data_IF_847845547039
#
_entry.id   IF_847845547039
#
_cell.length_a   1.000
_cell.length_b   1.000
_cell.length_c   1.000
_cell.angle_alpha   90.00
_cell.angle_beta   90.00
_cell.angle_gamma   90.00
#
_symmetry.space_group_name_H-M   'P 1'
#
loop_
_entity.id
_entity.type
_entity.pdbx_description
1 polymer ?
#
# COMPACT_ATOMS: atom_id res chain seq x y z
N UNK A 1 14.45 8.98 -14.45
CA UNK A 1 13.60 8.15 -13.43
C UNK A 1 14.10 6.68 -13.20
N UNK A 2 14.47 6.42 -11.59
CA UNK A 2 14.70 5.25 -11.53
C UNK A 2 13.72 4.17 -11.51
N UNK A 3 13.95 2.59 -11.76
CA UNK A 3 12.93 1.76 -12.24
C UNK A 3 11.60 1.78 -10.63
N UNK A 4 11.76 2.50 -9.42
CA UNK A 4 10.68 2.29 -9.23
C UNK A 4 9.57 3.28 -8.79
N UNK A 5 10.19 4.43 -9.44
CA UNK A 5 9.55 6.04 -9.83
C UNK A 5 9.09 5.44 -11.28
N UNK A 6 9.40 4.92 -12.46
CA UNK A 6 9.06 4.33 -13.52
C UNK A 6 7.95 3.21 -13.36
N UNK A 7 8.15 2.49 -12.35
CA UNK A 7 7.10 1.58 -11.77
C UNK A 7 5.26 1.84 -11.22
N UNK A 8 6.07 3.18 -10.87
CA UNK A 8 4.93 3.98 -10.32
C UNK A 8 3.83 4.53 -11.25
N UNK A 9 4.44 5.49 -12.03
CA UNK A 9 4.19 6.12 -13.37
C UNK A 9 3.58 5.20 -13.65
N UNK A 10 3.65 3.94 -14.56
CA UNK A 10 3.24 3.26 -15.17
C UNK A 10 1.94 2.47 -14.67
N UNK A 11 1.97 1.58 -13.14
CA UNK A 11 1.43 1.14 -12.70
C UNK A 11 -0.08 2.23 -12.26
N UNK A 12 0.43 3.55 -11.47
CA UNK A 12 -0.56 4.26 -10.73
C UNK A 12 -0.97 5.42 -11.43
N UNK A 13 -0.42 5.98 -12.05
CA UNK A 13 0.12 7.29 -12.62
C UNK A 13 0.24 8.48 -12.42
N UNK A 14 0.86 8.26 -11.20
CA UNK A 14 1.19 9.23 -10.91
C UNK A 14 3.42 9.07 -10.22
N UNK A 15 3.90 10.39 -10.17
CA UNK A 15 5.12 10.86 -9.56
C UNK A 15 4.91 11.17 -8.19
N UNK A 16 6.13 11.20 -7.56
CA UNK A 16 6.64 11.50 -6.50
C UNK A 16 8.40 12.21 -6.41
N UNK A 17 7.90 13.47 -6.44
CA UNK A 17 9.60 14.66 -6.91
C UNK A 17 10.52 13.78 -5.55
N UNK A 18 10.50 13.40 -4.96
CA UNK A 18 11.24 13.08 -3.51
C UNK A 18 11.62 11.88 -3.63
N UNK A 19 12.85 10.75 -4.56
CA UNK A 19 12.61 9.60 -4.91
C UNK A 19 13.42 9.10 -3.68
N UNK A 20 13.86 9.42 -2.53
CA UNK A 20 14.12 8.95 -1.16
C UNK A 20 12.84 8.55 -0.56
N UNK A 21 12.21 9.41 -0.34
CA UNK A 21 10.48 9.10 0.11
C UNK A 21 9.79 7.98 -0.41
N UNK A 22 10.09 7.99 -1.76
CA UNK A 22 9.37 6.72 -2.80
C UNK A 22 10.21 5.49 -2.19
N UNK A 23 11.51 5.88 -1.95
CA UNK A 23 12.44 4.42 -1.93
C UNK A 23 12.22 4.33 -0.18
N UNK A 24 11.94 5.04 0.50
CA UNK A 24 11.44 4.62 2.31
C UNK A 24 9.95 3.90 1.88
N UNK A 25 9.32 4.20 1.63
CA UNK A 25 8.07 3.79 1.28
C UNK A 25 7.87 2.51 0.92
N UNK A 26 8.62 2.42 -0.05
CA UNK A 26 9.24 0.85 -0.28
C UNK A 26 10.28 -0.12 0.42
N UNK A 27 10.81 0.31 1.48
CA UNK A 27 11.29 -0.68 2.02
C UNK A 27 10.71 -1.10 3.69
N UNK A 28 10.95 -2.28 4.00
CA UNK A 28 10.41 -3.07 5.12
C UNK A 28 11.19 -2.84 5.98
N UNK A 29 11.13 -3.18 7.24
CA UNK A 29 11.84 -2.78 8.18
C UNK A 29 12.63 -3.83 8.42
N UNK A 30 13.21 -4.99 7.86
CA UNK A 30 14.09 -6.39 7.48
C UNK A 30 15.21 -5.73 6.78
N UNK A 31 15.37 -4.49 5.69
CA UNK A 31 15.79 -4.15 5.04
C UNK A 31 16.51 -3.35 5.95
N UNK A 32 16.26 -2.95 7.32
CA UNK A 32 16.78 -1.51 8.22
C UNK A 32 16.23 -0.21 8.30
N UNK A 33 16.56 0.22 9.44
CA UNK A 33 16.17 1.43 9.94
C UNK A 33 14.88 2.35 9.79
N UNK A 34 15.36 2.53 8.09
CA UNK A 34 14.96 3.62 7.32
C UNK A 34 13.98 2.91 6.28
N UNK A 35 12.92 2.45 7.00
CA UNK A 35 11.61 1.58 6.98
C UNK A 35 10.22 2.68 6.31
N UNK A 36 8.87 1.98 6.07
CA UNK A 36 8.21 2.39 5.89
C UNK A 36 6.83 2.64 7.11
N UNK A 37 7.34 1.74 8.47
CA UNK A 37 6.66 1.39 9.03
C UNK A 37 5.41 3.38 9.67
N UNK A 38 6.34 4.25 9.75
CA UNK A 38 5.56 5.08 9.85
C UNK A 38 4.60 5.59 8.80
N UNK A 39 5.30 5.71 7.83
CA UNK A 39 4.61 6.14 6.14
C UNK A 39 3.24 5.01 6.12
N UNK A 40 3.54 4.01 6.81
CA UNK A 40 2.16 3.14 6.54
C UNK A 40 1.55 3.53 7.40
N UNK A 41 1.44 3.81 8.93
CA UNK A 41 0.62 4.10 9.78
C UNK A 41 -0.24 5.49 8.91
N UNK A 42 0.93 6.09 8.49
CA UNK A 42 0.08 7.03 7.72
C UNK A 42 -0.97 7.24 6.71
N UNK A 43 -0.79 6.39 5.79
CA UNK A 43 -1.29 5.98 4.79
C UNK A 43 -2.28 4.82 4.60
N UNK A 44 -2.31 3.93 6.27
CA UNK A 44 -3.37 3.22 6.32
C UNK A 44 -4.66 4.70 6.79
N UNK A 45 -4.14 5.74 7.27
CA UNK A 45 -5.47 6.56 7.44
C UNK A 45 -5.80 7.56 6.79
N UNK A 46 -4.99 7.63 5.38
CA UNK A 46 -5.36 8.66 3.95
C UNK A 46 -5.87 7.33 3.44
N UNK A 47 -6.06 6.16 3.06
CA UNK A 47 -6.79 5.20 2.57
C UNK A 47 -7.60 5.26 2.82
N UNK A 48 -8.21 4.81 4.24
CA UNK A 48 -9.39 5.36 5.42
C UNK A 48 -10.69 6.21 4.92
N UNK A 49 -9.77 7.11 4.66
CA UNK A 49 -10.49 8.79 4.53
C UNK A 49 -10.67 8.87 2.98
N UNK A 50 -9.96 8.17 1.93
CA UNK A 50 -10.67 8.33 0.66
C UNK A 50 -11.19 7.47 0.15
N UNK A 51 -11.25 6.57 0.82
CA UNK A 51 -12.42 5.09 0.47
C UNK A 51 -13.94 5.85 0.71
N UNK A 52 -13.55 6.19 2.59
CA UNK A 52 -14.95 6.91 3.13
C UNK A 52 -15.75 7.95 2.67
N UNK A 53 -14.70 8.63 2.13
CA UNK A 53 -15.00 9.62 0.90
C UNK A 53 -16.39 9.08 -0.09
N UNK A 54 -15.56 8.22 -0.67
CA UNK A 54 -15.83 7.55 -2.00
C UNK A 54 -17.04 7.01 -1.79
N UNK A 55 -17.10 6.31 -0.88
CA UNK A 55 -18.34 5.68 -0.56
C UNK A 55 -19.37 6.60 -0.32
N UNK A 56 -19.03 7.62 0.40
CA UNK A 56 -20.06 8.71 1.15
C UNK A 56 -20.71 9.03 -0.22
N UNK A 57 -20.05 9.91 -0.96
CA UNK A 57 -20.93 10.07 -2.45
C UNK A 57 -21.31 8.80 -3.18
N UNK A 58 -21.28 7.96 -3.81
CA UNK A 58 -21.19 6.62 -4.28
C UNK A 58 -22.68 6.13 -3.63
N UNK A 59 -22.80 6.20 -2.56
CA UNK A 59 -24.15 5.30 -1.89
C UNK A 59 -24.56 6.31 -1.09
N UNK A 60 -25.43 7.58 -1.10
CA UNK A 60 -25.82 8.60 -0.28
C UNK A 60 -27.05 8.16 0.41
N UNK A 61 -27.78 6.87 -0.31
CA UNK A 61 -29.10 6.21 0.67
C UNK A 61 -28.44 5.04 1.77
N UNK A 62 -26.82 4.95 1.71
CA UNK A 62 -26.45 3.50 2.59
C UNK A 62 -26.41 4.33 4.03
N UNK A 63 -26.39 3.60 5.32
CA UNK A 63 -26.11 3.93 6.42
C UNK A 63 -24.94 3.98 7.03
N UNK A 64 -24.61 4.32 8.15
CA UNK A 64 -23.28 4.25 8.90
C UNK A 64 -22.51 3.34 8.70
N UNK A 65 -23.41 1.90 9.67
CA UNK A 65 -23.13 0.59 9.41
C UNK A 65 -22.34 0.15 8.24
N UNK A 66 -23.57 0.59 6.99
CA UNK A 66 -23.52 -0.32 5.35
C UNK A 66 -22.32 0.19 5.62
N UNK A 67 -22.21 1.61 5.12
CA UNK A 67 -20.90 2.14 4.48
C UNK A 67 -19.77 1.89 5.60
N UNK A 68 -19.43 1.78 6.82
CA UNK A 68 -18.34 1.35 7.82
C UNK A 68 -18.41 -0.29 7.66
N UNK A 69 -18.78 -1.24 6.83
CA UNK A 69 -18.76 -2.79 6.29
C UNK A 69 -17.94 -2.39 5.23
N UNK A 70 -18.29 -1.82 4.10
CA UNK A 70 -18.25 -1.51 2.75
C UNK A 70 -16.29 -1.13 2.79
N UNK A 71 -15.91 -0.31 3.69
CA UNK A 71 -15.08 0.11 4.15
C UNK A 71 -14.12 -1.00 4.20
N UNK A 72 -14.54 -1.70 5.34
CA UNK A 72 -13.51 -2.65 6.23
C UNK A 72 -13.38 -4.12 5.00
N UNK A 73 -14.30 -3.95 4.11
CA UNK A 73 -13.99 -4.68 3.17
C UNK A 73 -12.95 -4.36 1.76
N UNK A 74 -13.15 -2.92 1.71
CA UNK A 74 -12.15 -3.15 0.91
C UNK A 74 -10.57 -2.37 1.32
N UNK A 75 -10.44 -1.83 2.47
CA UNK A 75 -9.18 -1.62 3.22
C UNK A 75 -8.99 -2.79 3.69
N UNK A 76 -9.42 -4.24 3.97
CA UNK A 76 -8.87 -5.17 4.45
C UNK A 76 -7.63 -5.59 3.85
N UNK A 77 -6.82 -6.29 4.93
CA UNK A 77 -5.30 -6.51 4.26
C UNK A 77 -5.54 -7.60 3.78
N UNK A 78 -6.27 -8.53 3.60
CA UNK A 78 -6.44 -9.08 1.95
C UNK A 78 -7.16 -8.56 0.53
N UNK A 79 -7.85 -7.56 0.87
CA UNK A 79 -8.03 -7.12 -0.48
C UNK A 79 -7.09 -5.72 -0.97
N UNK A 80 -6.20 -5.27 0.05
CA UNK A 80 -4.91 -4.37 -0.22
C UNK A 80 -4.13 -5.62 -0.67
N UNK A 81 -3.48 -6.73 -0.45
CA UNK A 81 -2.55 -7.87 -0.50
C UNK A 81 -2.59 -8.10 -2.38
N UNK A 82 -4.04 -8.22 -2.21
CA UNK A 82 -4.50 -8.56 -3.99
C UNK A 82 -4.00 -7.78 -4.93
N UNK A 83 -4.61 -6.34 -4.64
CA UNK A 83 -4.19 -5.15 -5.61
C UNK A 83 -2.86 -5.21 -5.53
N UNK A 84 -2.27 -5.15 -4.39
CA UNK A 84 -0.36 -4.76 -4.25
C UNK A 84 0.24 -6.01 -5.59
N UNK A 85 -0.18 -7.44 -5.51
CA UNK A 85 0.20 -8.44 -5.88
C UNK A 85 -0.40 -7.58 -7.87
N UNK A 86 -1.76 -7.62 -7.96
CA UNK A 86 -2.13 -7.09 -9.34
C UNK A 86 -1.37 -5.77 -9.79
N UNK A 87 -0.31 -4.99 -8.81
CA UNK A 87 0.14 -4.04 -9.35
C UNK A 87 1.85 -4.51 -9.52
N UNK A 88 2.08 -5.15 -9.12
CA UNK A 88 3.63 -5.67 -9.05
C UNK A 88 4.52 -5.27 -7.95
N UNK A 89 3.90 -4.53 -6.78
CA UNK A 89 4.71 -4.29 -5.85
C UNK A 89 5.43 -5.05 -5.49
N UNK A 90 5.34 -6.10 -5.13
CA UNK A 90 5.77 -7.26 -4.30
C UNK A 90 7.34 -7.01 -5.26
N UNK A 91 7.99 -6.65 -6.20
CA UNK A 91 9.02 -6.65 -7.19
C UNK A 91 10.14 -5.60 -6.89
N UNK A 92 9.15 -4.52 -6.30
CA UNK A 92 9.43 -3.01 -5.77
C UNK A 92 9.92 -3.24 -4.57
N UNK A 93 9.88 -3.86 -3.44
CA UNK A 93 9.84 -4.28 -2.58
C UNK A 93 11.17 -3.87 -2.01
N UNK A 94 11.82 -3.46 -1.40
CA UNK A 94 13.32 -3.76 -0.41
C UNK A 94 12.88 -4.05 0.82
N UNK A 95 13.74 -5.72 0.88
CA UNK A 95 13.42 -6.70 1.92
C UNK A 95 14.65 -6.63 2.41
N UNK A 96 15.23 -7.48 3.77
CA UNK A 96 15.91 -8.03 4.14
C UNK A 96 16.60 -9.50 3.52
N UNK A 97 17.93 -9.79 3.19
CA UNK A 97 18.08 -11.13 2.99
C UNK A 97 17.44 -12.53 3.42
N UNK A 98 17.08 -12.31 4.62
CA UNK A 98 15.85 -13.37 5.47
C UNK A 98 14.88 -13.05 4.89
N UNK A 99 14.08 -12.21 4.69
CA UNK A 99 12.74 -12.14 4.11
C UNK A 99 12.65 -12.43 2.81
N UNK A 100 13.36 -11.90 1.66
CA UNK A 100 13.57 -12.52 0.82
C UNK A 100 13.57 -13.72 0.20
N UNK A 101 14.60 -14.47 1.17
CA UNK A 101 14.44 -15.87 1.34
C UNK A 101 13.64 -16.92 1.33
N UNK A 102 12.97 -16.02 2.66
CA UNK A 102 11.61 -17.27 2.91
C UNK A 102 10.21 -16.74 1.90
N UNK A 103 10.18 -15.54 1.03
CA UNK A 103 9.17 -15.37 0.24
C UNK A 103 8.50 -14.31 0.52
N UNK A 104 9.18 -13.28 1.36
CA UNK A 104 8.24 -12.59 1.71
C UNK A 104 8.20 -11.18 1.09
N UNK A 105 8.24 -11.14 -0.17
CA UNK A 105 7.28 -10.18 -0.94
C UNK A 105 6.27 -10.56 -2.11
N UNK A 106 5.98 -11.72 -1.22
CA UNK A 106 4.52 -12.58 -1.68
C UNK A 106 4.05 -12.64 -0.44
N UNK A 107 4.35 -12.18 0.83
CA UNK A 107 3.96 -12.34 1.93
C UNK A 107 2.06 -11.28 2.08
N UNK A 108 1.32 -11.48 2.19
CA UNK A 108 -0.04 -10.76 2.15
C UNK A 108 0.10 -9.63 3.38
N UNK A 109 0.75 -9.76 4.21
CA UNK A 109 0.65 -8.96 5.34
C UNK A 109 1.94 -7.83 4.71
N UNK A 110 2.90 -7.80 4.21
CA UNK A 110 4.37 -7.07 3.56
C UNK A 110 3.56 -6.24 2.51
N UNK A 111 2.46 -7.13 1.52
CA UNK A 111 2.46 -6.42 0.66
C UNK A 111 1.22 -5.43 1.17
N UNK A 112 0.20 -5.71 1.89
CA UNK A 112 -0.74 -4.76 2.24
C UNK A 112 -0.24 -3.55 2.59
N UNK A 113 0.56 -3.74 3.56
CA UNK A 113 1.59 -2.78 4.60
C UNK A 113 2.58 -1.91 3.69
N UNK A 114 2.85 -2.48 2.73
CA UNK A 114 3.12 -1.49 1.51
C UNK A 114 2.46 -0.87 0.65
N UNK A 115 1.51 -1.35 0.35
CA UNK A 115 0.54 -0.73 -0.66
C UNK A 115 -0.06 0.36 0.52
N UNK A 116 -0.10 1.04 1.77
CA UNK A 116 -0.62 1.74 1.95
C UNK A 116 0.24 2.89 2.35
#
# INVERSE_FOLDING_TARGET
MDPAGRWLQERLGCTIADPGLLARALTHRSAGPDNNERLEYLGDAVLSFVIAEMLFHQFPGASEGELSRYRASLVSGEALAVLAAEIGLGDQLRLGDGELKSGGQRRATILADGLE
#
